data_IF_136770724063
#
_entry.id   IF_136770724063
#
_cell.length_a   1.000
_cell.length_b   1.000
_cell.length_c   1.000
_cell.angle_alpha   90.00
_cell.angle_beta   90.00
_cell.angle_gamma   90.00
#
_symmetry.space_group_name_H-M   'P 1'
#
loop_
_entity.id
_entity.type
_entity.pdbx_description
1 polymer ?
#
# COMPACT_ATOMS: atom_id res chain seq x y z
N UNK A 1 -55.40 -0.21 74.32
CA UNK A 1 -55.77 0.56 73.38
C UNK A 1 -54.61 1.83 72.76
N UNK A 2 -54.13 1.47 71.42
CA UNK A 2 -53.83 3.14 70.75
C UNK A 2 -53.09 1.64 69.30
N UNK A 3 -54.57 2.34 68.06
CA UNK A 3 -54.10 2.00 66.91
C UNK A 3 -52.81 2.60 66.65
N UNK A 4 -51.87 2.54 65.59
CA UNK A 4 -51.94 3.30 64.76
C UNK A 4 -51.51 2.25 63.10
N UNK A 5 -52.39 2.30 62.21
CA UNK A 5 -51.75 1.46 61.16
C UNK A 5 -51.22 2.59 59.89
N UNK A 6 -50.18 1.72 59.11
CA UNK A 6 -49.50 2.40 58.00
C UNK A 6 -48.03 1.96 57.85
N UNK A 7 -48.12 1.20 56.78
CA UNK A 7 -48.31 1.04 54.93
C UNK A 7 -47.47 0.20 54.01
N UNK A 8 -47.38 -0.46 53.48
CA UNK A 8 -47.15 -1.30 52.69
C UNK A 8 -46.68 -0.37 51.90
N UNK A 9 -45.07 -0.17 51.30
CA UNK A 9 -44.71 -1.34 50.22
C UNK A 9 -43.52 -0.53 49.55
N UNK A 10 -43.02 -2.00 48.51
CA UNK A 10 -41.79 -1.49 47.64
C UNK A 10 -40.50 -1.48 48.03
N UNK A 11 -39.97 -2.90 48.18
CA UNK A 11 -38.68 -3.35 47.20
C UNK A 11 -37.45 -2.18 46.50
N UNK A 12 -36.66 -2.35 47.02
CA UNK A 12 -35.24 -2.01 46.62
C UNK A 12 -33.86 -3.22 46.72
N UNK A 13 -33.84 -4.16 46.07
CA UNK A 13 -32.78 -5.10 45.63
C UNK A 13 -31.88 -4.32 44.70
N UNK A 14 -30.43 -4.17 45.51
CA UNK A 14 -29.51 -3.23 45.06
C UNK A 14 -28.18 -3.92 44.72
N UNK A 15 -28.27 -5.60 44.49
CA UNK A 15 -26.95 -6.56 44.17
C UNK A 15 -26.15 -5.99 42.98
N UNK A 16 -25.01 -5.31 44.13
CA UNK A 16 -23.91 -4.69 43.34
C UNK A 16 -23.66 -5.61 42.50
N UNK A 17 -23.33 -6.49 41.16
CA UNK A 17 -22.38 -7.23 40.71
C UNK A 17 -21.94 -6.24 39.95
N UNK A 18 -20.17 -6.36 40.16
CA UNK A 18 -19.27 -5.79 40.00
C UNK A 18 -18.95 -7.14 38.73
N UNK A 19 -19.13 -7.19 37.45
CA UNK A 19 -18.39 -7.92 36.51
C UNK A 19 -17.30 -7.16 36.33
N UNK A 20 -16.01 -8.24 35.99
CA UNK A 20 -14.88 -8.07 35.36
C UNK A 20 -15.06 -7.44 34.11
N UNK A 21 -15.24 -7.10 33.19
CA UNK A 21 -14.73 -6.50 31.37
C UNK A 21 -13.81 -7.29 31.55
N UNK A 22 -13.77 -8.63 31.53
CA UNK A 22 -12.04 -8.93 30.26
C UNK A 22 -12.56 -7.86 29.18
N UNK A 23 -11.51 -7.97 28.76
CA UNK A 23 -10.29 -7.21 27.22
C UNK A 23 -10.48 -8.03 26.99
N UNK A 24 -11.18 -8.87 26.45
CA UNK A 24 -10.71 -9.64 24.75
C UNK A 24 -9.56 -8.60 23.88
N UNK A 25 -8.61 -8.71 24.20
CA UNK A 25 -7.48 -7.89 23.23
C UNK A 25 -7.72 -8.81 22.47
N UNK A 26 -8.54 -8.19 21.10
CA UNK A 26 -8.69 -9.31 19.61
C UNK A 26 -7.05 -9.17 19.32
N UNK A 27 -6.47 -10.73 19.32
CA UNK A 27 -5.42 -10.74 18.59
C UNK A 27 -5.59 -10.75 17.77
N UNK A 28 -4.78 -9.04 17.65
CA UNK A 28 -4.22 -8.62 15.79
C UNK A 28 -3.78 -9.73 15.34
N UNK A 29 -4.15 -10.46 14.35
CA UNK A 29 -3.89 -11.45 13.72
C UNK A 29 -3.06 -10.53 12.53
N UNK A 30 -2.04 -10.53 12.83
CA UNK A 30 -0.63 -10.05 11.51
C UNK A 30 -0.76 -10.70 10.45
N UNK A 31 -2.44 -10.41 9.69
CA UNK A 31 -2.30 -10.97 8.19
C UNK A 31 -0.91 -9.85 7.93
N UNK A 32 0.26 -10.36 7.57
CA UNK A 32 1.16 -10.00 6.46
C UNK A 32 0.43 -9.81 5.37
N UNK A 33 -0.10 -8.61 4.89
CA UNK A 33 -1.20 -8.43 3.61
C UNK A 33 0.00 -9.31 2.38
N UNK A 34 -0.81 -10.18 1.56
CA UNK A 34 -0.28 -10.84 0.93
C UNK A 34 0.04 -10.32 -0.39
N UNK A 35 0.95 -9.39 -0.08
CA UNK A 35 1.18 -8.20 -1.02
C UNK A 35 1.80 -8.68 -2.40
N UNK A 36 2.21 -9.97 -2.75
CA UNK A 36 3.02 -10.37 -3.79
C UNK A 36 2.07 -11.01 -5.25
N UNK A 37 0.08 -11.66 -5.03
CA UNK A 37 -0.32 -11.16 -5.49
C UNK A 37 -1.46 -9.85 -6.14
N UNK A 38 -1.24 -9.00 -5.54
CA UNK A 38 -2.05 -7.53 -5.75
C UNK A 38 -0.70 -6.32 -6.39
N UNK A 39 0.56 -6.99 -6.55
CA UNK A 39 1.24 -5.98 -6.83
C UNK A 39 1.36 -6.34 -8.56
N UNK A 40 1.43 -7.18 -8.83
CA UNK A 40 1.71 -7.78 -10.32
C UNK A 40 0.46 -7.25 -11.07
N UNK A 41 1.09 -6.77 -11.99
CA UNK A 41 0.02 -5.81 -13.05
C UNK A 41 0.54 -5.05 -14.04
N UNK A 42 -0.37 -4.68 -14.55
CA UNK A 42 -0.06 -3.26 -15.08
C UNK A 42 -0.93 -2.03 -14.75
N UNK A 43 0.08 -0.62 -14.85
CA UNK A 43 -0.47 0.43 -14.32
C UNK A 43 -0.45 1.06 -15.60
N UNK A 44 -1.18 2.29 -15.36
CA UNK A 44 -1.53 3.12 -16.02
C UNK A 44 -1.89 4.91 -15.31
N UNK A 45 -1.46 5.96 -16.65
CA UNK A 45 -1.95 7.15 -15.99
C UNK A 45 -3.70 7.24 -15.98
N UNK A 46 -4.45 7.62 -15.06
CA UNK A 46 -5.61 7.60 -15.01
C UNK A 46 -6.45 6.80 -14.80
N UNK A 47 -5.76 5.80 -14.27
CA UNK A 47 -6.40 4.03 -14.05
C UNK A 47 -6.86 4.39 -12.33
N UNK A 48 -8.22 3.90 -11.91
CA UNK A 48 -8.39 4.13 -10.92
C UNK A 48 -7.99 3.02 -9.84
N UNK A 49 -7.84 1.74 -10.57
CA UNK A 49 -7.17 0.63 -9.31
C UNK A 49 -5.87 0.26 -9.59
N UNK A 50 -5.09 0.71 -10.90
CA UNK A 50 -3.80 0.50 -10.97
C UNK A 50 -3.02 1.44 -11.49
N UNK A 51 -3.48 2.80 -10.69
CA UNK A 51 -2.56 4.14 -10.78
C UNK A 51 -0.89 3.93 -11.52
N UNK A 52 -0.73 4.56 -12.28
CA UNK A 52 0.66 5.06 -12.71
C UNK A 52 0.76 6.37 -12.64
N UNK A 53 1.59 6.80 -11.55
CA UNK A 53 1.68 8.21 -11.15
C UNK A 53 3.26 7.95 -11.29
N UNK A 54 3.70 8.69 -12.44
CA UNK A 54 5.11 8.95 -13.13
C UNK A 54 5.84 9.94 -13.41
N UNK A 55 7.00 11.18 -13.29
CA UNK A 55 7.49 11.88 -13.70
C UNK A 55 8.76 11.60 -14.60
N UNK A 56 9.01 12.15 -15.67
CA UNK A 56 10.37 12.24 -16.12
C UNK A 56 11.10 13.55 -16.04
N UNK A 57 11.87 13.85 -14.98
CA UNK A 57 12.80 15.31 -15.27
C UNK A 57 11.77 16.13 -14.53
N UNK A 58 11.10 15.86 -13.90
CA UNK A 58 9.31 16.57 -13.16
C UNK A 58 8.58 16.94 -14.11
N UNK A 59 8.12 16.20 -14.89
CA UNK A 59 7.39 16.09 -16.02
C UNK A 59 6.63 15.18 -15.87
N UNK A 60 4.89 15.11 -16.02
CA UNK A 60 4.03 14.31 -15.58
C UNK A 60 4.12 13.23 -16.81
N UNK A 61 4.07 12.24 -16.85
CA UNK A 61 4.12 11.35 -17.45
C UNK A 61 2.58 10.78 -18.05
N UNK A 62 1.93 10.72 -18.95
CA UNK A 62 0.42 11.13 -19.09
C UNK A 62 0.05 9.91 -20.95
N UNK A 63 -1.23 9.88 -21.08
CA UNK A 63 -1.37 9.47 -22.79
C UNK A 63 -1.37 7.69 -22.16
N UNK A 64 -0.65 7.30 -23.54
CA UNK A 64 -0.84 5.48 -23.43
C UNK A 64 0.67 5.36 -22.31
N UNK A 65 1.23 5.91 -21.82
CA UNK A 65 1.88 5.74 -20.67
C UNK A 65 1.34 4.29 -20.21
N UNK A 66 2.32 3.20 -19.65
CA UNK A 66 2.35 1.58 -18.66
C UNK A 66 3.40 1.66 -18.48
N UNK A 67 3.28 0.85 -17.39
CA UNK A 67 4.27 0.16 -16.24
C UNK A 67 3.64 -1.47 -16.11
N UNK A 68 4.28 -2.09 -16.29
CA UNK A 68 4.06 -3.83 -16.21
C UNK A 68 4.47 -4.23 -15.11
N UNK A 69 4.57 -3.97 -13.90
CA UNK A 69 5.18 -4.82 -12.49
C UNK A 69 4.86 -6.46 -12.39
N UNK A 70 6.26 -7.10 -11.97
CA UNK A 70 6.01 -8.21 -11.73
C UNK A 70 7.04 -8.53 -10.62
N UNK A 71 6.75 -9.48 -9.70
CA UNK A 71 7.86 -9.68 -8.54
C UNK A 71 7.06 -11.33 -8.11
N UNK A 72 7.63 -12.59 -7.71
CA UNK A 72 7.33 -13.69 -7.35
C UNK A 72 7.44 -13.65 -5.97
N UNK A 73 8.74 -13.03 -5.16
CA UNK A 73 9.09 -13.16 -3.74
C UNK A 73 9.28 -12.22 -2.89
N UNK A 74 8.70 -10.61 -3.51
CA UNK A 74 9.23 -9.44 -3.31
C UNK A 74 10.27 -8.98 -2.95
N UNK A 75 11.02 -9.64 -2.62
CA UNK A 75 12.73 -8.54 -2.70
C UNK A 75 13.50 -8.53 -3.99
N UNK A 76 12.74 -9.30 -5.44
CA UNK A 76 13.69 -8.64 -6.86
C UNK A 76 12.21 -8.91 -7.84
N UNK A 77 12.30 -7.89 -8.41
CA UNK A 77 11.07 -7.64 -9.13
C UNK A 77 11.65 -7.14 -10.75
N UNK A 78 10.91 -6.75 -11.57
CA UNK A 78 10.76 -6.25 -12.92
C UNK A 78 9.65 -5.90 -13.47
N UNK A 79 10.35 -4.14 -14.05
CA UNK A 79 9.29 -3.09 -14.55
C UNK A 79 9.30 -3.30 -16.00
N UNK A 80 8.32 -3.15 -16.74
CA UNK A 80 8.39 -2.80 -17.90
C UNK A 80 7.78 -1.56 -18.18
N UNK A 81 8.35 -0.70 -18.85
CA UNK A 81 7.85 0.73 -19.09
C UNK A 81 7.55 0.78 -20.52
N UNK A 82 6.39 0.63 -20.63
CA UNK A 82 5.89 1.21 -22.22
C UNK A 82 5.01 2.43 -22.21
N UNK A 83 5.94 3.05 -23.55
CA UNK A 83 5.48 4.82 -24.16
C UNK A 83 5.85 5.68 -22.90
N UNK A 84 6.45 5.12 -21.79
CA UNK A 84 6.66 6.17 -20.94
C UNK A 84 7.83 6.96 -20.87
N UNK A 85 8.98 6.43 -21.64
CA UNK A 85 10.07 7.52 -21.84
C UNK A 85 9.94 7.56 -23.53
N UNK A 86 10.45 8.48 -23.67
CA UNK A 86 10.04 9.57 -25.38
C UNK A 86 10.98 8.59 -26.06
N UNK A 87 10.68 8.09 -27.43
CA UNK A 87 11.55 7.18 -28.35
C UNK A 87 11.97 5.89 -28.15
N UNK A 88 11.48 5.31 -27.02
CA UNK A 88 11.27 4.17 -26.47
C UNK A 88 9.96 3.18 -26.75
N UNK A 89 9.45 2.78 -27.67
CA UNK A 89 8.29 2.11 -27.05
C UNK A 89 8.21 0.92 -25.77
N UNK A 90 9.19 0.46 -25.62
CA UNK A 90 9.45 -0.23 -24.26
C UNK A 90 10.98 -0.29 -23.84
N UNK A 91 10.99 -0.06 -22.34
CA UNK A 91 12.34 -0.34 -21.95
C UNK A 91 11.82 -1.04 -20.57
N UNK A 92 12.76 -2.21 -20.44
CA UNK A 92 13.08 -3.42 -19.64
C UNK A 92 14.19 -2.83 -18.43
N UNK A 93 13.31 -2.77 -17.02
CA UNK A 93 14.22 -3.01 -16.01
C UNK A 93 13.63 -3.99 -15.12
N UNK A 94 14.84 -5.13 -15.31
CA UNK A 94 15.47 -6.37 -14.64
C UNK A 94 16.08 -6.48 -12.99
N UNK A 95 16.06 -7.41 -12.68
CA UNK A 95 16.75 -7.72 -11.28
C UNK A 95 16.69 -5.94 -10.39
N UNK A 96 15.12 -5.99 -10.06
CA UNK A 96 14.87 -4.25 -9.49
C UNK A 96 15.35 -5.09 -8.42
N UNK A 97 15.59 -4.51 -7.57
CA UNK A 97 16.06 -4.60 -5.54
C UNK A 97 14.61 -4.07 -5.25
N UNK A 98 13.72 -5.01 -4.32
CA UNK A 98 12.57 -4.45 -3.75
C UNK A 98 13.15 -4.24 -2.27
N UNK A 99 12.81 -2.87 -1.12
CA UNK A 99 12.82 -2.92 -0.19
C UNK A 99 11.85 -2.87 0.50
N UNK A 100 11.10 -3.69 1.32
CA UNK A 100 9.67 -3.63 2.12
C UNK A 100 9.68 -2.22 3.14
N UNK A 101 9.27 -1.46 3.25
CA UNK A 101 8.91 -0.11 4.25
C UNK A 101 7.69 -0.50 4.90
N UNK A 102 7.40 -0.43 6.11
CA UNK A 102 6.59 -0.10 6.86
C UNK A 102 6.45 0.55 7.74
N UNK A 103 5.37 2.02 7.42
CA UNK A 103 5.62 3.01 8.27
C UNK A 103 4.12 3.31 8.62
N UNK A 104 3.87 2.87 10.54
CA UNK A 104 2.39 3.58 10.51
C UNK A 104 1.40 2.00 10.81
N UNK A 105 0.38 2.31 9.61
CA UNK A 105 -0.28 1.43 9.28
C UNK A 105 -0.40 0.95 7.88
N UNK A 106 0.84 0.91 7.37
CA UNK A 106 0.60 0.71 5.81
C UNK A 106 2.11 0.03 5.63
N UNK A 107 2.31 -0.85 4.11
CA UNK A 107 3.55 -1.07 4.13
C UNK A 107 3.52 -0.81 2.40
N UNK A 108 4.67 -0.55 1.71
CA UNK A 108 5.01 -0.03 0.50
C UNK A 108 6.15 -0.88 0.02
N UNK A 109 6.61 -1.29 -0.88
CA UNK A 109 7.38 -1.58 -1.89
C UNK A 109 8.25 -0.73 -2.36
N UNK A 110 9.62 -0.14 -1.84
CA UNK A 110 10.15 0.72 -2.37
C UNK A 110 11.28 0.02 -3.53
N UNK A 111 12.03 0.76 -4.25
CA UNK A 111 13.10 0.37 -5.49
C UNK A 111 13.80 1.64 -6.09
N UNK A 112 14.78 1.61 -6.07
CA UNK A 112 15.60 2.55 -6.53
C UNK A 112 17.08 2.15 -7.90
N UNK A 113 17.29 2.75 -8.50
CA UNK A 113 18.57 2.08 -9.48
C UNK A 113 18.51 3.23 -10.37
N UNK A 114 19.72 2.87 -11.43
CA UNK A 114 20.42 3.39 -12.49
C UNK A 114 19.78 2.21 -13.52
N UNK A 115 19.93 2.69 -15.10
CA UNK A 115 19.67 1.82 -16.05
C UNK A 115 20.22 2.25 -17.14
N UNK A 116 21.07 1.91 -17.93
CA UNK A 116 21.74 2.50 -19.45
C UNK A 116 21.18 1.51 -19.85
N UNK A 117 20.15 2.09 -21.15
CA UNK A 117 19.46 1.27 -22.37
C UNK A 117 20.34 1.21 -23.44
N UNK A 118 21.45 1.75 -24.29
CA UNK A 118 22.18 2.16 -24.95
C UNK A 118 23.02 3.31 -24.83
N UNK A 119 24.37 3.45 -25.64
CA UNK A 119 25.49 4.41 -25.48
C UNK A 119 25.20 5.78 -25.44
N UNK A 120 23.71 6.43 -25.97
CA UNK A 120 22.89 7.51 -25.59
C UNK A 120 22.47 7.77 -25.00
N UNK A 121 21.37 6.71 -23.72
CA UNK A 121 21.01 6.92 -23.11
C UNK A 121 20.49 6.09 -21.68
N UNK A 122 20.96 6.61 -20.59
CA UNK A 122 20.63 6.52 -19.57
C UNK A 122 19.95 7.04 -18.66
N UNK A 123 19.38 6.63 -17.58
CA UNK A 123 18.52 7.36 -16.67
C UNK A 123 18.51 6.91 -15.11
N UNK A 124 18.45 6.96 -14.09
CA UNK A 124 18.01 6.89 -12.56
C UNK A 124 16.76 7.00 -12.47
N UNK A 125 15.88 5.78 -11.63
CA UNK A 125 14.82 5.97 -11.09
C UNK A 125 14.56 6.06 -9.31
N UNK A 126 13.48 6.05 -9.43
CA UNK A 126 13.32 5.83 -8.08
C UNK A 126 11.80 5.81 -7.60
N UNK A 127 11.22 4.80 -7.00
CA UNK A 127 9.56 4.16 -6.61
C UNK A 127 9.14 3.51 -6.08
N UNK A 128 7.69 3.87 -5.85
CA UNK A 128 7.36 2.53 -4.54
C UNK A 128 5.75 1.99 -4.89
N UNK A 129 5.63 0.97 -4.82
CA UNK A 129 4.10 0.51 -4.67
C UNK A 129 3.24 0.71 -3.47
N UNK A 130 2.06 1.33 -3.43
CA UNK A 130 1.55 1.34 -2.26
C UNK A 130 -0.04 0.69 -2.53
N UNK A 131 -0.76 0.52 -1.64
CA UNK A 131 -2.42 0.08 -2.15
C UNK A 131 -2.78 -0.13 -3.67
N UNK A 132 -1.67 -0.85 -4.68
CA UNK A 132 -2.14 -1.16 -5.59
C UNK A 132 -1.69 -0.24 -6.16
N UNK A 133 -1.46 1.09 -6.17
CA UNK A 133 -0.95 1.87 -7.25
C UNK A 133 0.95 2.05 -7.33
N UNK A 134 1.42 2.87 -8.54
CA UNK A 134 3.16 2.56 -8.48
C UNK A 134 2.91 4.23 -8.78
N UNK A 135 4.23 4.62 -7.95
CA UNK A 135 4.71 5.92 -8.05
C UNK A 135 6.06 5.98 -8.84
N UNK A 136 6.68 6.88 -9.67
CA UNK A 136 7.87 6.39 -9.72
C UNK A 136 8.33 8.07 -9.88
N UNK A 137 9.55 8.21 -9.99
CA UNK A 137 9.92 9.67 -10.61
C UNK A 137 11.50 8.87 -11.39
N UNK A 138 11.92 9.76 -12.47
CA UNK A 138 12.78 9.20 -13.89
C UNK A 138 13.88 10.36 -13.97
N UNK A 139 14.94 10.30 -13.94
CA UNK A 139 15.81 11.38 -13.92
C UNK A 139 16.50 10.59 -15.32
N UNK A 140 16.60 11.80 -16.51
CA UNK A 140 17.57 11.67 -17.38
C UNK A 140 18.90 12.24 -17.63
N UNK A 141 19.97 11.10 -18.21
CA UNK A 141 21.38 11.62 -18.06
C UNK A 141 21.85 11.93 -19.75
#
# INVERSE_FOLDING_TARGET
MRLLLTGLTYFLFIGLCLSPMTFVSCDDENEGIELGNYLNGTYAPGNEKNLLSATIDGETVSGDASATFHSGDLKTGSITLNNVIKGYSSIVIDNLPLTEVTEDDYTRLTFSGEKTVDDTFSFSYSGYIVYGNLYMDISTH
#
